data_IF_415521165114
#
_entry.id   IF_415521165114
#
_cell.length_a   1.000
_cell.length_b   1.000
_cell.length_c   1.000
_cell.angle_alpha   90.00
_cell.angle_beta   90.00
_cell.angle_gamma   90.00
#
_symmetry.space_group_name_H-M   'P 1'
#
loop_
_entity.id
_entity.type
_entity.pdbx_description
1 polymer ?
#
# COMPACT_ATOMS: atom_id res chain seq x y z
N UNK A 1 21.23 12.10 -13.53
CA UNK A 1 22.82 12.27 -13.18
C UNK A 1 23.36 11.48 -12.83
N UNK A 2 23.39 10.59 -11.46
CA UNK A 2 24.55 9.61 -11.01
C UNK A 2 24.31 8.79 -12.16
N UNK A 3 23.36 7.86 -12.49
CA UNK A 3 23.23 6.82 -12.79
C UNK A 3 24.60 6.73 -14.79
N UNK A 4 24.27 7.78 -14.96
CA UNK A 4 24.71 8.22 -16.17
C UNK A 4 26.37 8.71 -16.17
N UNK A 5 26.47 8.93 -14.87
CA UNK A 5 27.99 9.13 -14.57
C UNK A 5 28.55 7.97 -14.49
N UNK A 6 27.84 7.12 -13.78
CA UNK A 6 28.91 5.54 -13.24
C UNK A 6 29.01 4.70 -14.48
N UNK A 7 27.26 4.72 -15.05
CA UNK A 7 26.97 3.57 -15.96
C UNK A 7 27.14 4.07 -17.30
N UNK A 8 27.48 5.15 -17.74
CA UNK A 8 26.75 5.45 -19.20
C UNK A 8 27.52 4.78 -20.58
N UNK A 9 28.58 4.19 -19.98
CA UNK A 9 29.26 2.96 -20.80
C UNK A 9 28.98 1.44 -20.68
N UNK A 10 28.52 1.55 -19.66
CA UNK A 10 27.93 0.00 -19.28
C UNK A 10 27.26 -0.82 -19.98
N UNK A 11 27.25 -1.85 -20.53
CA UNK A 11 26.35 -2.22 -21.46
C UNK A 11 24.69 -2.31 -21.33
N UNK A 12 24.33 -2.05 -20.03
CA UNK A 12 23.11 -2.63 -19.18
C UNK A 12 22.72 -0.66 -18.78
N UNK A 13 23.02 -0.13 -19.36
CA UNK A 13 22.81 1.64 -19.30
C UNK A 13 21.69 1.71 -19.04
N UNK A 14 20.92 1.44 -20.35
CA UNK A 14 19.72 1.69 -21.40
C UNK A 14 18.62 1.04 -19.72
N UNK A 15 18.47 -0.37 -19.70
CA UNK A 15 18.10 -1.40 -19.24
C UNK A 15 18.18 -0.76 -17.29
N UNK A 16 18.88 -0.12 -16.83
CA UNK A 16 19.11 0.47 -15.76
C UNK A 16 18.23 1.44 -15.59
N UNK A 17 18.17 2.47 -16.71
CA UNK A 17 17.31 3.71 -16.44
C UNK A 17 15.89 3.22 -16.65
N UNK A 18 15.57 2.20 -17.61
CA UNK A 18 13.97 1.94 -18.00
C UNK A 18 13.57 1.43 -16.85
N UNK A 19 14.39 0.19 -16.32
CA UNK A 19 13.79 -0.03 -14.66
C UNK A 19 13.37 0.86 -13.63
N UNK A 20 14.31 1.51 -13.65
CA UNK A 20 14.06 2.69 -12.86
C UNK A 20 12.60 3.67 -12.92
N UNK A 21 13.16 4.14 -14.56
CA UNK A 21 11.67 5.05 -14.52
C UNK A 21 10.16 4.05 -14.71
N UNK A 22 10.07 2.48 -15.23
CA UNK A 22 8.82 1.92 -15.39
C UNK A 22 8.33 1.67 -13.24
N UNK A 23 9.42 1.03 -12.60
CA UNK A 23 9.17 0.95 -11.39
C UNK A 23 8.82 2.43 -10.57
N UNK A 24 9.20 3.22 -10.94
CA UNK A 24 9.19 4.71 -10.64
C UNK A 24 7.28 4.79 -11.19
N UNK A 25 7.03 4.63 -12.08
CA UNK A 25 5.90 4.81 -13.01
C UNK A 25 4.76 4.10 -12.09
N UNK A 26 4.92 3.08 -11.92
CA UNK A 26 4.30 2.18 -11.16
C UNK A 26 3.68 2.53 -9.76
N UNK A 27 4.93 3.07 -8.71
CA UNK A 27 5.08 3.39 -7.98
C UNK A 27 4.01 5.05 -7.83
N UNK A 28 4.32 5.82 -8.88
CA UNK A 28 3.20 6.86 -8.98
C UNK A 28 1.42 6.54 -8.90
N UNK A 29 1.25 5.81 -10.06
CA UNK A 29 0.07 4.83 -10.02
C UNK A 29 -0.25 4.45 -8.38
N UNK A 30 0.29 3.44 -7.48
CA UNK A 30 0.15 2.99 -6.39
C UNK A 30 -0.29 3.98 -5.73
N UNK A 31 0.43 5.16 -5.44
CA UNK A 31 0.32 6.45 -5.07
C UNK A 31 -0.69 7.12 -5.10
N UNK A 32 -1.13 7.22 -6.45
CA UNK A 32 -2.48 7.74 -6.76
C UNK A 32 -3.64 6.85 -6.31
N UNK A 33 -3.97 5.86 -6.13
CA UNK A 33 -4.81 4.71 -5.84
C UNK A 33 -5.06 5.13 -4.40
N UNK A 34 -3.82 4.87 -4.16
CA UNK A 34 -3.59 4.86 -2.40
C UNK A 34 -4.32 6.04 -1.82
N UNK A 35 -4.02 7.44 -2.33
CA UNK A 35 -4.55 8.62 -1.79
C UNK A 35 -6.00 8.86 -2.30
N UNK A 36 -6.69 7.94 -3.23
CA UNK A 36 -8.31 8.35 -4.17
C UNK A 36 -9.25 7.26 -4.04
N UNK A 37 -8.44 6.07 -3.62
CA UNK A 37 -9.53 5.23 -3.73
C UNK A 37 -10.96 5.31 -2.70
N UNK A 38 -10.62 6.22 -1.89
CA UNK A 38 -12.27 6.64 -0.80
C UNK A 38 -12.48 7.93 -1.27
N UNK A 39 -12.27 8.12 -2.28
CA UNK A 39 -12.40 9.70 -2.90
C UNK A 39 -13.63 9.49 -3.68
N UNK A 40 -14.35 11.13 -3.70
CA UNK A 40 -15.52 11.05 -4.59
C UNK A 40 -15.92 10.63 -5.64
N UNK A 41 -14.72 10.88 -6.59
CA UNK A 41 -14.47 10.35 -7.72
C UNK A 41 -14.29 8.89 -8.23
N UNK A 42 -13.61 8.53 -7.25
CA UNK A 42 -13.48 6.87 -7.11
C UNK A 42 -14.95 6.47 -6.90
N UNK A 43 -15.88 6.70 -5.75
CA UNK A 43 -16.98 6.20 -5.21
C UNK A 43 -18.52 6.84 -6.46
N UNK A 44 -18.37 7.84 -7.14
CA UNK A 44 -19.25 8.23 -7.55
C UNK A 44 -18.77 8.13 -9.29
N UNK A 45 -18.38 7.10 -10.17
CA UNK A 45 -17.54 7.11 -10.85
C UNK A 45 -18.39 7.67 -12.43
N UNK A 46 -19.52 8.06 -12.46
CA UNK A 46 -20.24 7.92 -13.43
C UNK A 46 -20.17 9.72 -13.59
N UNK A 47 -19.86 10.22 -12.19
CA UNK A 47 -19.72 11.94 -12.11
C UNK A 47 -18.35 12.27 -12.59
N UNK A 48 -18.38 13.05 -13.78
CA UNK A 48 -16.93 13.52 -13.93
C UNK A 48 -16.28 14.38 -13.10
N UNK A 49 -14.86 14.67 -13.10
CA UNK A 49 -14.51 15.81 -12.27
C UNK A 49 -14.77 17.25 -12.57
N UNK A 50 -15.58 17.86 -11.52
CA UNK A 50 -15.75 19.07 -11.48
C UNK A 50 -14.57 20.02 -11.47
N UNK A 51 -13.91 20.29 -13.07
CA UNK A 51 -12.98 21.20 -12.90
C UNK A 51 -13.32 22.89 -12.27
N UNK A 52 -14.48 23.07 -11.65
CA UNK A 52 -15.32 24.73 -11.43
C UNK A 52 -15.05 24.48 -10.12
N UNK A 53 -15.10 23.67 -9.12
CA UNK A 53 -15.06 23.58 -7.85
C UNK A 53 -14.04 23.53 -7.19
N UNK A 54 -13.60 25.11 -6.69
CA UNK A 54 -12.06 25.40 -6.26
C UNK A 54 -12.81 25.32 -4.90
N UNK A 55 -13.90 25.83 -3.70
CA UNK A 55 -14.34 26.61 -3.16
C UNK A 55 -14.61 25.03 -1.97
N UNK A 56 -15.27 24.22 -2.31
CA UNK A 56 -15.83 23.02 -2.14
C UNK A 56 -14.98 21.75 -1.59
N UNK A 57 -14.39 21.78 -0.25
CA UNK A 57 -13.54 20.03 -0.07
C UNK A 57 -14.52 19.24 0.03
N UNK A 58 -13.99 17.70 -0.56
CA UNK A 58 -14.59 16.42 -0.43
C UNK A 58 -14.33 16.51 1.55
N UNK A 59 -15.10 16.02 1.49
CA UNK A 59 -15.49 15.18 3.09
C UNK A 59 -14.73 13.76 2.62
N UNK A 60 -13.82 13.28 3.47
CA UNK A 60 -13.39 12.14 2.99
C UNK A 60 -14.15 11.14 4.19
N UNK A 61 -14.88 10.15 3.34
CA UNK A 61 -15.36 8.83 4.20
C UNK A 61 -15.19 7.77 3.31
N UNK A 62 -15.34 6.51 3.87
CA UNK A 62 -14.57 5.20 2.95
C UNK A 62 -15.76 5.10 2.33
N UNK A 63 -14.95 4.17 1.17
CA UNK A 63 -16.19 3.40 0.47
C UNK A 63 -16.26 2.24 0.35
N UNK A 64 -17.23 1.17 1.37
CA UNK A 64 -17.23 -0.09 1.59
C UNK A 64 -17.48 -1.04 -0.03
N UNK A 65 -17.44 -0.79 -0.98
CA UNK A 65 -17.42 -1.34 -1.73
C UNK A 65 -15.40 -1.82 -2.26
N UNK A 66 -14.56 -0.51 -1.62
CA UNK A 66 -13.71 -0.97 -2.12
C UNK A 66 -12.53 -1.40 -0.76
N UNK A 67 -13.40 -1.94 0.39
CA UNK A 67 -12.62 -2.63 1.21
C UNK A 67 -12.86 -4.19 1.27
N UNK A 68 -12.13 -4.67 0.06
CA UNK A 68 -11.80 -5.89 -0.27
C UNK A 68 -9.93 -5.51 -0.45
N UNK A 69 -9.41 -7.65 0.05
CA UNK A 69 -8.18 -7.66 -0.53
C UNK A 69 -7.55 -7.62 -1.71
N UNK A 70 -8.66 -7.62 -2.74
CA UNK A 70 -8.51 -7.61 -3.73
C UNK A 70 -7.97 -5.81 -4.33
N UNK A 71 -8.53 -4.68 -4.27
CA UNK A 71 -8.50 -3.81 -4.18
C UNK A 71 -6.99 -3.58 -3.43
N UNK A 72 -6.76 -3.54 -2.16
CA UNK A 72 -5.85 -3.71 -1.28
C UNK A 72 -4.39 -3.99 -2.20
N UNK A 73 -4.54 -5.39 -2.56
CA UNK A 73 -3.61 -5.55 -3.31
C UNK A 73 -3.03 -5.18 -4.19
N UNK A 74 -3.89 -4.86 -4.71
CA UNK A 74 -3.58 -3.55 -6.46
C UNK A 74 -2.32 -2.37 -5.84
N UNK A 75 -3.33 -1.90 -4.58
CA UNK A 75 -2.36 -0.58 -4.46
C UNK A 75 -1.05 -0.65 -3.74
N UNK A 76 -0.86 -1.93 -3.17
CA UNK A 76 0.35 -2.33 -2.80
C UNK A 76 1.15 -2.59 -3.48
N UNK A 77 1.23 -3.61 -4.55
CA UNK A 77 1.94 -3.87 -5.37
C UNK A 77 2.27 -2.98 -5.90
N UNK A 78 2.10 -2.25 -6.42
CA UNK A 78 2.23 -0.82 -7.19
C UNK A 78 2.81 -0.21 -6.16
N UNK A 79 2.23 0.38 -5.37
CA UNK A 79 3.04 1.01 -4.40
C UNK A 79 4.33 1.09 -3.58
N UNK A 80 4.35 -0.49 -4.03
CA UNK A 80 5.62 -0.50 -2.82
C UNK A 80 6.22 -1.97 -3.12
N UNK A 81 5.93 -2.78 -3.98
CA UNK A 81 6.89 -3.89 -4.35
C UNK A 81 7.89 -3.67 -5.28
N UNK A 82 7.03 -2.93 -6.56
CA UNK A 82 8.18 -2.21 -7.68
C UNK A 82 9.24 -1.37 -7.32
N UNK A 83 9.50 -0.76 -6.33
CA UNK A 83 10.50 0.13 -6.27
C UNK A 83 11.27 -0.60 -5.06
N UNK A 84 11.05 -0.90 -4.17
CA UNK A 84 11.23 -1.62 -2.85
C UNK A 84 12.15 -2.80 -2.98
N UNK A 85 11.31 -3.95 -3.97
CA UNK A 85 11.76 -5.44 -3.91
C UNK A 85 12.49 -5.42 -5.77
N UNK A 86 11.40 -5.44 -6.49
CA UNK A 86 12.15 -5.39 -7.45
C UNK A 86 13.03 -4.41 -7.81
N UNK A 87 13.22 -3.48 -8.62
CA UNK A 87 14.05 -2.45 -8.82
C UNK A 87 15.30 -2.93 -8.04
N UNK A 88 15.70 -2.75 -7.19
CA UNK A 88 16.92 -3.00 -6.30
C UNK A 88 17.57 -5.01 -6.87
N UNK A 89 16.56 -5.46 -6.80
CA UNK A 89 17.10 -7.11 -7.59
C UNK A 89 17.58 -6.92 -8.70
N UNK A 90 16.86 -6.18 -9.61
CA UNK A 90 16.89 -6.10 -11.28
C UNK A 90 18.18 -4.93 -11.15
N UNK A 91 18.28 -4.21 -10.64
CA UNK A 91 19.03 -3.42 -10.68
C UNK A 91 20.56 -4.22 -10.64
N UNK A 92 20.90 -5.21 -9.42
CA UNK A 92 21.95 -6.09 -9.34
C UNK A 92 22.21 -6.96 -10.22
N UNK A 93 21.15 -7.84 -10.82
CA UNK A 93 21.19 -8.90 -11.91
C UNK A 93 21.83 -8.23 -13.65
N UNK A 94 21.39 -6.76 -13.40
CA UNK A 94 21.53 -6.30 -14.84
C UNK A 94 23.33 -5.85 -14.99
N UNK A 95 23.48 -5.41 -13.48
CA UNK A 95 25.03 -4.98 -13.11
C UNK A 95 25.69 -6.07 -13.22
N UNK A 96 24.98 -7.43 -13.33
CA UNK A 96 25.95 -8.68 -13.07
C UNK A 96 26.14 -9.45 -14.21
N UNK A 97 25.40 -9.06 -15.42
CA UNK A 97 25.26 -8.95 -16.66
C UNK A 97 24.35 -10.40 -16.95
N UNK A 98 23.23 -10.21 -15.86
CA UNK A 98 22.92 -11.38 -16.72
C UNK A 98 21.27 -10.09 -17.99
N UNK A 99 21.38 -10.78 -19.02
CA UNK A 99 20.53 -10.89 -20.05
C UNK A 99 19.34 -10.86 -19.47
N UNK A 100 18.18 -9.90 -19.95
CA UNK A 100 16.94 -9.31 -19.50
C UNK A 100 16.22 -9.86 -20.33
N UNK A 101 16.39 -10.65 -21.18
CA UNK A 101 15.42 -11.97 -21.48
C UNK A 101 15.25 -13.29 -20.52
N UNK A 102 16.10 -13.36 -19.84
CA UNK A 102 16.51 -14.26 -19.02
C UNK A 102 14.70 -14.68 -18.26
N UNK A 103 13.93 -15.65 -18.45
CA UNK A 103 12.98 -15.99 -17.37
C UNK A 103 13.10 -15.85 -15.81
N UNK A 104 14.18 -15.73 -15.41
CA UNK A 104 14.25 -15.66 -13.75
C UNK A 104 13.71 -14.11 -13.36
N UNK A 105 13.79 -13.25 -14.21
CA UNK A 105 12.90 -11.87 -13.82
C UNK A 105 11.81 -11.76 -13.63
N UNK A 106 10.71 -12.72 -13.89
CA UNK A 106 9.15 -13.11 -14.07
C UNK A 106 9.46 -13.77 -12.73
N UNK A 107 10.35 -14.85 -12.27
CA UNK A 107 10.29 -15.45 -10.86
C UNK A 107 10.41 -13.92 -10.13
N UNK A 108 11.49 -13.55 -9.95
CA UNK A 108 11.85 -12.03 -9.04
C UNK A 108 10.67 -11.30 -8.82
N UNK A 109 9.96 -11.22 -10.02
CA UNK A 109 9.10 -10.14 -10.32
C UNK A 109 7.96 -10.69 -9.34
N UNK A 110 7.27 -12.12 -9.48
CA UNK A 110 6.27 -12.78 -8.82
C UNK A 110 6.40 -12.42 -6.62
N UNK A 111 7.89 -12.96 -6.72
CA UNK A 111 8.30 -13.21 -5.29
C UNK A 111 8.56 -11.76 -4.85
N UNK A 112 8.62 -10.53 -6.00
CA UNK A 112 8.73 -8.87 -5.09
C UNK A 112 7.66 -8.86 -4.81
N UNK A 113 6.07 -9.15 -5.36
CA UNK A 113 5.18 -8.80 -5.54
C UNK A 113 4.84 -9.52 -3.99
N UNK A 114 4.99 -10.55 -3.38
CA UNK A 114 4.70 -12.05 -2.54
C UNK A 114 5.64 -10.41 -1.23
N UNK A 115 6.39 -10.35 -1.39
CA UNK A 115 7.26 -9.24 -0.33
C UNK A 115 6.87 -8.12 -0.24
N UNK A 116 6.13 -7.49 -1.10
CA UNK A 116 5.36 -6.03 -1.31
C UNK A 116 4.62 -6.12 -0.46
N UNK A 117 3.42 -7.09 -0.38
CA UNK A 117 2.61 -6.99 0.12
C UNK A 117 2.50 -7.56 1.88
N UNK A 118 3.94 -8.35 1.97
CA UNK A 118 4.10 -8.17 3.17
C UNK A 118 4.59 -7.45 4.34
N UNK A 119 4.98 -6.71 3.32
CA UNK A 119 5.77 -5.28 4.03
C UNK A 119 5.17 -4.42 4.24
N UNK A 120 4.01 -4.13 3.31
CA UNK A 120 2.94 -2.94 3.42
C UNK A 120 2.16 -3.48 4.85
N UNK A 121 1.72 -4.40 4.59
CA UNK A 121 1.04 -5.12 5.81
C UNK A 121 1.73 -5.07 7.14
N UNK A 122 2.61 -4.95 7.09
CA UNK A 122 3.31 -4.81 8.28
C UNK A 122 3.52 -3.30 8.76
N UNK A 123 3.72 -2.94 7.70
CA UNK A 123 3.97 -0.94 7.97
C UNK A 123 2.29 -0.46 8.50
N UNK A 124 1.59 -1.36 7.74
CA UNK A 124 0.34 -0.95 8.38
C UNK A 124 0.16 -1.47 9.66
N UNK A 125 0.44 -2.54 9.96
CA UNK A 125 0.17 -3.09 11.87
C UNK A 125 0.80 -2.16 12.49
N UNK A 126 2.49 -1.55 11.97
CA UNK A 126 3.16 -0.66 13.28
C UNK A 126 2.71 0.38 13.12
N UNK A 127 2.00 1.48 11.74
CA UNK A 127 1.25 2.33 12.24
C UNK A 127 0.35 2.68 13.32
N UNK A 128 -0.61 1.55 13.67
CA UNK A 128 -1.53 1.54 14.49
C UNK A 128 -1.23 1.23 15.70
N UNK A 129 -0.68 -0.40 15.69
CA UNK A 129 -0.25 -0.51 17.09
C UNK A 129 1.39 -0.67 17.14
N UNK A 130 2.27 0.09 16.17
CA UNK A 130 4.29 0.00 17.13
C UNK A 130 4.28 1.33 17.84
N UNK A 131 5.02 1.12 18.50
CA UNK A 131 5.56 2.45 19.32
C UNK A 131 6.55 3.26 18.62
N UNK A 132 5.63 4.74 18.81
CA UNK A 132 6.31 5.20 18.08
C UNK A 132 8.01 6.09 18.08
N UNK A 133 8.16 5.42 19.46
CA UNK A 133 9.82 5.88 19.65
C UNK A 133 10.39 4.55 18.82
N UNK A 134 10.31 3.62 18.26
CA UNK A 134 10.93 2.26 17.33
C UNK A 134 10.46 2.53 16.11
N UNK A 135 9.55 3.27 15.82
CA UNK A 135 9.00 3.64 14.33
C UNK A 135 9.22 4.89 13.66
N UNK A 136 9.69 5.77 14.71
CA UNK A 136 10.09 7.29 14.13
C UNK A 136 9.08 7.83 13.80
N UNK A 137 7.66 7.46 13.90
CA UNK A 137 6.77 8.37 13.11
C UNK A 137 5.34 7.95 14.27
N UNK A 138 4.54 9.07 14.18
CA UNK A 138 2.87 8.57 15.10
C UNK A 138 2.24 8.40 13.72
N UNK A 139 1.02 7.05 13.97
CA UNK A 139 0.25 6.11 12.98
C UNK A 139 -0.61 7.57 12.35
N UNK A 140 -0.70 7.74 11.48
CA UNK A 140 -1.63 8.59 10.94
C UNK A 140 -3.12 7.82 9.79
N UNK A 141 -3.18 6.44 9.25
CA UNK A 141 -3.72 6.08 8.64
C UNK A 141 -5.08 6.13 8.52
N UNK A 142 -5.56 5.97 10.43
CA UNK A 142 -7.13 5.80 10.33
C UNK A 142 -7.93 7.56 9.99
N UNK A 143 -6.73 8.45 10.21
CA UNK A 143 -6.87 9.66 10.32
C UNK A 143 -7.11 10.22 9.07
N UNK A 144 -6.32 10.00 7.84
CA UNK A 144 -5.84 10.27 6.98
C UNK A 144 -6.68 9.34 5.76
N UNK A 145 -7.46 8.66 6.10
CA UNK A 145 -8.64 7.94 5.56
C UNK A 145 -7.85 6.71 4.45
N UNK A 146 -7.33 5.62 5.14
CA UNK A 146 -6.41 5.00 4.41
C UNK A 146 -7.02 3.62 4.18
N UNK A 147 -7.07 3.09 3.33
CA UNK A 147 -7.23 1.67 3.00
C UNK A 147 -6.12 0.67 3.58
N UNK A 148 -6.78 0.33 4.98
CA UNK A 148 -5.35 -0.93 5.11
C UNK A 148 -5.57 -2.10 5.69
N UNK A 149 -4.56 -3.12 5.83
CA UNK A 149 -5.24 -4.08 6.21
C UNK A 149 -6.05 -4.10 7.72
N UNK A 150 -5.45 -3.97 8.59
CA UNK A 150 -6.76 -3.87 9.98
C UNK A 150 -7.57 -3.30 9.15
N UNK A 151 -8.14 -2.44 8.45
CA UNK A 151 -9.50 -1.85 8.26
C UNK A 151 -10.06 -3.04 7.67
N UNK A 152 -9.59 -3.59 6.70
CA UNK A 152 -9.93 -5.11 5.49
C UNK A 152 -10.26 -5.80 6.92
N UNK A 153 -9.66 -6.36 7.32
CA UNK A 153 -9.44 -7.55 8.14
C UNK A 153 -10.55 -7.17 9.31
N UNK A 154 -10.59 -5.96 10.25
CA UNK A 154 -12.36 -5.59 10.92
C UNK A 154 -13.35 -6.23 10.53
N UNK A 155 -13.60 -5.57 8.88
CA UNK A 155 -14.49 -5.14 8.04
C UNK A 155 -15.01 -6.48 7.69
N UNK A 156 -14.06 -7.64 7.50
CA UNK A 156 -14.19 -8.90 7.32
C UNK A 156 -14.87 -9.25 8.21
N UNK A 157 -14.77 -9.38 9.28
CA UNK A 157 -14.36 -10.39 10.67
C UNK A 157 -16.22 -9.58 11.41
N UNK A 158 -16.17 -8.65 11.46
CA UNK A 158 -17.31 -7.51 11.81
C UNK A 158 -18.82 -7.67 12.01
N UNK A 159 -19.60 -6.92 12.93
CA UNK A 159 -20.92 -7.06 12.98
C UNK A 159 -21.38 -6.07 12.41
N UNK A 160 -22.56 -5.88 11.56
CA UNK A 160 -23.39 -4.55 10.93
C UNK A 160 -23.26 -3.72 11.81
N UNK A 161 -23.81 -3.90 13.28
CA UNK A 161 -23.24 -2.74 13.71
C UNK A 161 -21.62 -2.10 14.16
N UNK A 162 -21.27 -2.53 13.67
CA UNK A 162 -19.85 -2.05 14.00
C UNK A 162 -19.08 -1.86 12.66
N UNK A 163 -19.84 -2.36 11.23
CA UNK A 163 -19.46 -1.90 10.15
C UNK A 163 -19.98 -0.13 10.08
N UNK A 164 -21.01 0.13 10.73
CA UNK A 164 -22.04 1.61 10.68
C UNK A 164 -21.03 2.47 11.68
N UNK A 165 -20.61 1.93 13.05
CA UNK A 165 -19.66 2.44 13.54
C UNK A 165 -17.93 2.61 12.90
N UNK A 166 -17.71 1.97 11.97
CA UNK A 166 -16.47 2.54 11.23
C UNK A 166 -16.73 3.16 10.35
N UNK A 167 -17.84 3.22 9.25
CA UNK A 167 -18.11 4.15 8.49
C UNK A 167 -18.66 5.50 9.03
N UNK A 168 -18.74 5.43 10.24
CA UNK A 168 -19.27 7.12 10.95
C UNK A 168 -17.57 7.26 11.63
N UNK A 169 -16.88 6.80 12.16
CA UNK A 169 -15.56 7.12 12.86
C UNK A 169 -14.04 7.37 11.97
N UNK A 170 -14.06 6.82 10.94
CA UNK A 170 -12.86 6.29 10.38
C UNK A 170 -12.52 7.79 9.05
N UNK A 171 -11.59 7.68 9.04
CA UNK A 171 -11.06 9.34 8.17
C UNK A 171 -11.36 10.79 8.67
N UNK A 172 -11.53 10.78 10.09
CA UNK A 172 -11.31 11.93 10.88
C UNK A 172 -10.52 12.50 11.63
N UNK A 173 -10.07 13.68 11.38
CA UNK A 173 -9.01 14.16 12.72
C UNK A 173 -9.45 14.54 13.57
N UNK A 174 -9.99 13.91 14.00
CA UNK A 174 -10.60 13.36 15.52
C UNK A 174 -9.99 12.29 16.49
N UNK A 175 -9.82 12.90 17.48
CA UNK A 175 -8.67 11.73 18.60
C UNK A 175 -10.45 10.94 19.11
N UNK A 176 -11.12 11.06 19.43
CA UNK A 176 -12.62 10.59 20.08
C UNK A 176 -12.93 9.34 18.53
N UNK A 177 -13.07 9.76 17.35
CA UNK A 177 -12.82 9.17 17.00
C UNK A 177 -11.70 7.65 16.37
N UNK A 178 -10.98 8.44 16.75
CA UNK A 178 -9.60 7.14 16.15
C UNK A 178 -9.60 6.37 17.04
N UNK A 179 -9.66 6.95 18.19
CA UNK A 179 -9.73 5.76 19.92
C UNK A 179 -10.70 4.39 19.52
N UNK A 180 -12.33 4.89 18.86
CA UNK A 180 -13.32 4.22 18.59
C UNK A 180 -12.70 3.08 17.35
N UNK A 181 -11.86 3.35 16.52
CA UNK A 181 -11.61 2.89 15.44
C UNK A 181 -10.48 1.35 16.03
N UNK A 182 -9.48 2.22 17.27
CA UNK A 182 -8.05 1.53 17.66
C UNK A 182 -9.37 0.29 18.88
N UNK A 183 -10.43 0.95 19.29
CA UNK A 183 -10.76 -0.16 20.19
C UNK A 183 -11.79 -1.49 19.42
N UNK A 184 -11.90 -1.41 18.17
CA UNK A 184 -12.59 -2.29 17.61
C UNK A 184 -11.58 -3.13 17.22
N UNK A 185 -10.62 -2.30 17.22
CA UNK A 185 -9.51 -3.01 16.11
C UNK A 185 -8.46 -4.39 17.76
N UNK A 186 -8.83 -3.94 18.97
CA UNK A 186 -8.46 -4.18 19.93
C UNK A 186 -9.50 -5.81 20.14
N UNK A 187 -10.45 -4.99 20.19
CA UNK A 187 -11.91 -6.37 20.42
C UNK A 187 -12.00 -7.16 18.90
N UNK A 188 -11.94 -6.91 17.85
CA UNK A 188 -11.65 -8.38 16.96
C UNK A 188 -10.30 -8.59 16.99
N UNK A 189 -8.80 -8.34 18.00
CA UNK A 189 -8.23 -9.16 17.95
C UNK A 189 -7.39 -9.31 16.77
N UNK A 190 -6.88 -7.89 16.43
CA UNK A 190 -6.05 -7.54 15.15
C UNK A 190 -5.02 -8.13 14.94
N UNK A 191 -3.97 -7.94 15.86
CA UNK A 191 -2.75 -7.87 16.15
C UNK A 191 -2.63 -9.74 16.13
N UNK A 192 -3.60 -10.34 16.96
CA UNK A 192 -3.46 -12.17 16.48
C UNK A 192 -3.71 -12.25 15.18
N UNK A 193 -4.80 -12.22 13.95
CA UNK A 193 -4.93 -11.64 13.21
C UNK A 193 -3.36 -11.71 12.22
N UNK A 194 -3.01 -11.00 12.21
CA UNK A 194 -1.89 -9.87 11.73
C UNK A 194 -0.82 -11.11 12.36
N UNK A 195 -0.65 -11.89 13.38
CA UNK A 195 0.73 -12.65 13.14
C UNK A 195 0.13 -14.02 12.67
N UNK A 196 -1.17 -14.51 12.56
CA UNK A 196 -1.54 -15.67 11.77
C UNK A 196 -1.31 -15.51 10.13
N UNK A 197 -1.10 -14.26 9.38
CA UNK A 197 -0.75 -13.80 8.32
C UNK A 197 0.75 -14.01 7.90
N UNK A 198 1.43 -13.21 8.53
CA UNK A 198 3.00 -12.59 8.84
C UNK A 198 3.64 -14.51 8.88
N UNK A 199 3.25 -15.19 9.68
CA UNK A 199 3.81 -17.01 9.90
C UNK A 199 3.30 -17.33 7.75
N UNK A 200 2.07 -17.63 8.35
CA UNK A 200 1.63 -17.95 6.37
C UNK A 200 2.23 -17.38 5.27
N UNK A 201 2.52 -15.91 5.64
CA UNK A 201 2.84 -15.13 4.10
C UNK A 201 4.58 -15.63 3.84
N UNK A 202 5.56 -15.69 5.33
CA UNK A 202 6.47 -15.78 5.05
C UNK A 202 6.75 -16.63 4.71
N UNK A 203 6.13 -18.14 4.88
CA UNK A 203 6.05 -19.03 4.65
C UNK A 203 5.67 -19.59 3.03
N UNK A 204 5.04 -18.70 2.39
CA UNK A 204 4.73 -18.94 1.02
C UNK A 204 5.75 -18.50 0.24
N UNK A 205 6.79 -17.00 1.07
CA UNK A 205 7.90 -16.72 0.14
C UNK A 205 9.19 -17.80 0.19
N UNK A 206 8.90 -18.16 1.38
CA UNK A 206 10.55 -19.17 1.36
C UNK A 206 9.75 -20.27 0.37
#
# INVERSE_FOLDING_TARGET
>A
RLIEIYLRNESCYVDVIATFRDATLKTIIGQHLDTNIFSDKYSDAHREIDVNNINVPEQPVININMINFGVYKNIVIHKTAYYSFFLPIVCGMLLAGIAVDNLIYKKIEDISMLMGEYFQIHDDYLDIFGDSTKTGKVGSDIQNNKLTWPLIKTFELCSEPDKIKIVKNYGKNNLACVKVIDSLYEQYKIRKHYESYEKAQKAKIL
#
